data_IF_559307662738
#
_entry.id   IF_559307662738
#
_cell.length_a   1.000
_cell.length_b   1.000
_cell.length_c   1.000
_cell.angle_alpha   90.00
_cell.angle_beta   90.00
_cell.angle_gamma   90.00
#
_symmetry.space_group_name_H-M   'P 1'
#
loop_
_entity.id
_entity.type
_entity.pdbx_description
1 polymer ?
#
# COMPACT_ATOMS: atom_id res chain seq x y z
N UNK A 1 -4.26 5.12 -18.72
CA UNK A 1 -5.01 3.55 -18.44
C UNK A 1 -4.59 2.35 -19.47
N UNK A 2 -4.87 2.38 -20.45
CA UNK A 2 -4.35 1.27 -21.14
C UNK A 2 -3.29 0.81 -21.56
N UNK A 3 -2.20 1.68 -21.50
CA UNK A 3 -0.57 1.53 -20.95
C UNK A 3 0.05 0.69 -20.02
N UNK A 4 -1.12 1.18 -18.74
CA UNK A 4 -0.99 0.96 -17.52
C UNK A 4 -0.78 -0.41 -17.18
N UNK A 5 -2.28 -1.47 -18.04
CA UNK A 5 -2.42 -2.39 -17.67
C UNK A 5 -3.93 -2.15 -16.88
N UNK A 6 -4.40 -1.25 -17.06
CA UNK A 6 -6.07 -1.00 -15.70
C UNK A 6 -6.79 -1.51 -16.62
N UNK A 7 -7.19 -0.99 -18.22
CA UNK A 7 -8.57 -1.44 -18.86
C UNK A 7 -7.93 -1.68 -20.30
N UNK A 8 -8.95 -3.00 -20.57
CA UNK A 8 -8.94 -3.28 -21.91
C UNK A 8 -9.91 -2.59 -22.82
N UNK A 9 -9.09 -2.20 -23.92
CA UNK A 9 -10.01 -1.41 -24.82
C UNK A 9 -10.74 -2.66 -25.99
N UNK A 10 -12.17 -2.77 -26.18
CA UNK A 10 -12.47 -4.07 -27.09
C UNK A 10 -12.83 -2.94 -28.31
N UNK A 11 -12.61 -3.06 -29.46
CA UNK A 11 -13.08 -2.60 -30.92
C UNK A 11 -14.83 -2.88 -30.63
N UNK A 12 -15.11 -1.78 -30.88
CA UNK A 12 -17.16 -1.57 -30.67
C UNK A 12 -17.92 -1.63 -29.80
N UNK A 13 -16.78 -2.48 -28.79
CA UNK A 13 -17.62 -2.49 -27.10
C UNK A 13 -17.52 -1.50 -25.80
N UNK A 14 -15.93 -0.76 -25.94
CA UNK A 14 -15.64 0.27 -25.23
C UNK A 14 -14.38 -0.38 -24.47
N UNK A 15 -14.44 0.32 -23.53
CA UNK A 15 -13.30 0.11 -22.08
C UNK A 15 -13.67 -1.47 -21.37
N UNK A 16 -12.91 -1.81 -20.92
CA UNK A 16 -13.51 -2.93 -19.76
C UNK A 16 -12.21 -3.17 -19.04
N UNK A 17 -12.53 -3.00 -17.79
CA UNK A 17 -11.26 -3.19 -16.06
C UNK A 17 -10.80 -4.35 -16.66
N UNK A 18 -9.64 -4.42 -16.93
CA UNK A 18 -8.89 -5.15 -17.31
C UNK A 18 -8.31 -6.34 -15.91
N UNK A 19 -8.34 -7.91 -15.94
CA UNK A 19 -8.33 -8.58 -15.06
C UNK A 19 -6.89 -8.22 -14.66
N UNK A 20 -6.90 -8.52 -12.84
CA UNK A 20 -5.47 -8.67 -12.54
C UNK A 20 -4.10 -10.06 -12.99
N UNK A 21 -3.29 -9.18 -13.32
CA UNK A 21 -2.18 -10.47 -14.09
C UNK A 21 -1.53 -10.89 -12.80
N UNK A 22 -1.04 -11.62 -12.61
CA UNK A 22 -0.48 -12.21 -11.44
C UNK A 22 1.07 -11.61 -11.62
N UNK A 23 2.18 -11.70 -12.71
CA UNK A 23 3.01 -11.20 -13.46
C UNK A 23 3.22 -9.82 -13.31
N UNK A 24 2.24 -9.11 -13.81
CA UNK A 24 2.02 -7.26 -13.13
C UNK A 24 1.76 -7.29 -11.52
N UNK A 25 1.31 -7.91 -10.79
CA UNK A 25 1.35 -7.76 -10.13
C UNK A 25 2.83 -7.86 -9.11
N UNK A 26 3.27 -8.87 -9.60
CA UNK A 26 4.69 -8.96 -8.83
C UNK A 26 5.70 -7.95 -9.38
N UNK A 27 5.77 -7.66 -10.58
CA UNK A 27 6.45 -6.56 -11.32
C UNK A 27 6.61 -5.32 -10.27
N UNK A 28 5.06 -4.75 -10.30
CA UNK A 28 4.89 -3.73 -9.62
C UNK A 28 4.93 -3.54 -8.31
N UNK A 29 4.88 -4.85 -7.78
CA UNK A 29 4.54 -5.09 -5.95
C UNK A 29 6.42 -5.03 -5.07
N UNK A 30 7.11 -5.47 -6.46
CA UNK A 30 8.50 -5.36 -6.39
C UNK A 30 9.43 -4.05 -6.46
N UNK A 31 8.74 -3.59 -8.03
CA UNK A 31 9.21 -1.96 -7.32
C UNK A 31 8.55 -1.20 -6.46
N UNK A 32 7.65 -1.23 -6.03
CA UNK A 32 6.85 -0.68 -4.91
C UNK A 32 7.62 -0.75 -3.51
N UNK A 33 8.04 -2.17 -3.37
CA UNK A 33 8.76 -2.48 -2.37
C UNK A 33 10.04 -2.28 -1.89
N UNK A 34 10.92 -1.97 -3.05
CA UNK A 34 12.13 -1.31 -2.65
C UNK A 34 11.96 -0.05 -2.79
N UNK A 35 10.59 1.16 -3.52
CA UNK A 35 10.32 2.29 -3.07
C UNK A 35 10.52 2.97 -1.62
N UNK A 36 9.10 2.03 -1.23
CA UNK A 36 9.02 2.23 0.57
C UNK A 36 9.55 1.70 1.11
N UNK A 37 10.75 0.53 1.08
CA UNK A 37 11.82 0.38 2.10
C UNK A 37 12.79 1.68 2.25
N UNK A 38 12.97 2.41 0.87
CA UNK A 38 13.98 3.52 1.06
C UNK A 38 12.86 4.99 1.33
N UNK A 39 11.59 4.52 1.49
CA UNK A 39 10.55 5.47 2.27
C UNK A 39 10.91 5.37 3.36
N UNK A 40 10.79 4.47 3.79
CA UNK A 40 10.45 3.97 5.72
C UNK A 40 12.10 4.52 5.97
N UNK A 41 12.86 4.57 5.36
CA UNK A 41 14.37 4.61 5.90
C UNK A 41 14.69 5.99 6.09
N UNK A 42 14.07 6.71 5.07
CA UNK A 42 14.09 8.06 5.15
C UNK A 42 13.45 8.38 5.86
N UNK A 43 12.41 8.24 6.08
CA UNK A 43 11.47 8.81 7.28
C UNK A 43 11.44 8.12 8.85
N UNK A 44 12.34 7.60 8.73
CA UNK A 44 12.91 7.65 10.18
C UNK A 44 13.90 8.37 10.61
N UNK A 45 14.47 8.46 9.62
CA UNK A 45 15.48 9.77 9.45
C UNK A 45 15.28 11.61 10.03
N UNK A 46 14.14 11.95 9.35
CA UNK A 46 13.18 13.05 8.64
C UNK A 46 12.37 13.31 9.63
N UNK A 47 11.64 12.35 10.42
CA UNK A 47 10.19 12.32 10.56
C UNK A 47 10.07 13.55 11.40
N UNK A 48 9.28 14.57 11.71
CA UNK A 48 8.84 15.57 12.52
C UNK A 48 7.56 14.86 13.27
N UNK A 49 7.82 15.29 14.96
CA UNK A 49 6.93 15.32 15.44
C UNK A 49 5.50 15.46 15.17
N UNK A 50 4.88 16.20 14.70
CA UNK A 50 3.30 16.93 13.74
C UNK A 50 3.34 15.70 12.82
N UNK A 51 3.97 15.07 11.99
CA UNK A 51 4.30 13.92 11.06
C UNK A 51 4.10 12.61 11.71
N UNK A 52 4.41 12.45 13.13
CA UNK A 52 4.26 11.33 13.95
C UNK A 52 2.99 11.10 14.54
N UNK A 53 2.41 12.27 15.10
CA UNK A 53 0.76 12.41 15.34
C UNK A 53 0.27 11.75 14.03
N UNK A 54 0.57 12.82 13.11
CA UNK A 54 -0.83 12.49 11.87
C UNK A 54 -1.24 11.35 11.47
N UNK A 55 0.42 10.44 11.60
CA UNK A 55 0.59 9.10 11.41
C UNK A 55 -0.23 8.19 12.29
N UNK A 56 0.21 8.73 13.49
CA UNK A 56 -1.15 7.79 14.59
C UNK A 56 -2.23 8.01 14.26
N UNK A 57 -2.91 8.89 14.08
CA UNK A 57 -4.08 9.86 13.83
C UNK A 57 -4.71 8.85 12.46
N UNK A 58 -3.83 8.85 11.17
CA UNK A 58 -3.76 7.76 10.28
C UNK A 58 -4.14 6.84 10.84
N UNK A 59 -3.30 5.79 11.17
CA UNK A 59 -3.76 4.53 12.22
C UNK A 59 -4.91 4.49 12.69
N UNK A 60 -5.47 5.19 13.47
CA UNK A 60 -6.43 5.26 14.02
C UNK A 60 -7.59 5.51 13.21
N UNK A 61 -7.88 6.09 12.09
CA UNK A 61 -8.92 6.28 11.09
C UNK A 61 -8.68 4.86 10.36
N UNK A 62 -7.23 3.83 9.73
CA UNK A 62 -7.71 2.80 8.86
C UNK A 62 -8.75 2.18 10.33
N UNK A 63 -8.23 1.95 11.47
CA UNK A 63 -8.71 1.36 12.63
C UNK A 63 -10.93 1.14 12.38
N UNK A 64 -10.63 2.93 12.28
CA UNK A 64 -12.29 3.41 11.95
C UNK A 64 -12.90 2.69 10.69
N UNK A 65 -12.26 2.94 10.00
CA UNK A 65 -12.62 2.74 8.29
C UNK A 65 -13.04 1.34 8.24
N UNK A 66 -12.51 0.27 8.89
CA UNK A 66 -12.55 -0.97 8.92
C UNK A 66 -14.06 -1.45 9.45
N UNK A 67 -14.53 -0.74 10.46
CA UNK A 67 -15.89 -1.04 10.94
C UNK A 67 -17.35 -0.71 9.84
N UNK A 68 -16.98 0.57 8.97
CA UNK A 68 -17.59 0.43 7.81
C UNK A 68 -17.89 -0.49 7.00
N UNK A 69 -17.40 -1.15 6.93
CA UNK A 69 -16.94 -2.34 5.74
C UNK A 69 -17.18 -1.56 4.37
N UNK A 70 -17.12 -0.39 3.88
CA UNK A 70 -16.52 0.25 2.93
C UNK A 70 -15.40 0.69 2.40
N UNK A 71 -15.01 -0.42 1.66
CA UNK A 71 -14.14 -1.30 1.02
C UNK A 71 -13.19 0.49 0.39
N UNK A 72 -13.53 1.21 -0.14
CA UNK A 72 -13.29 2.60 -0.50
C UNK A 72 -12.94 3.18 0.29
N UNK A 73 -13.57 3.90 1.70
CA UNK A 73 -12.84 4.23 2.82
C UNK A 73 -11.73 3.40 3.60
N UNK A 74 -11.87 2.39 3.60
CA UNK A 74 -10.62 0.95 4.13
C UNK A 74 -9.50 1.86 3.08
N UNK A 75 -9.99 1.39 1.96
CA UNK A 75 -8.42 1.61 0.93
C UNK A 75 -7.62 3.33 0.74
N UNK A 76 -8.36 4.16 1.38
CA UNK A 76 -7.98 5.46 1.22
C UNK A 76 -7.01 5.54 2.36
N UNK A 77 -7.92 4.91 3.28
CA UNK A 77 -7.45 5.59 4.95
C UNK A 77 -5.76 4.45 4.97
N UNK A 78 -5.85 3.55 4.06
CA UNK A 78 -4.82 2.66 4.24
C UNK A 78 -3.45 3.58 3.26
N UNK A 79 -4.06 3.87 2.26
CA UNK A 79 -3.37 4.94 1.11
C UNK A 79 -2.63 6.19 2.17
N UNK A 80 -3.68 7.10 2.70
CA UNK A 80 -3.11 8.07 3.69
C UNK A 80 -2.27 7.83 4.60
N UNK A 81 -1.81 6.07 5.62
CA UNK A 81 -0.94 6.33 6.25
C UNK A 81 0.61 5.75 5.56
N UNK A 82 0.24 5.25 4.25
CA UNK A 82 1.83 5.35 3.50
C UNK A 82 2.16 6.63 2.55
N UNK A 83 1.00 7.47 2.58
CA UNK A 83 1.58 8.67 1.75
C UNK A 83 1.88 9.79 3.29
N UNK A 84 1.77 9.72 4.48
CA UNK A 84 2.38 10.54 5.12
C UNK A 84 4.09 9.68 5.41
N UNK A 85 4.40 8.84 5.50
CA UNK A 85 5.52 8.11 5.67
C UNK A 85 6.12 8.80 4.32
N UNK A 86 5.48 8.33 3.31
CA UNK A 86 6.67 8.54 1.93
C UNK A 86 6.76 10.48 1.94
N UNK A 87 5.95 11.13 2.12
CA UNK A 87 6.28 13.05 2.53
C UNK A 87 7.13 12.93 3.68
N UNK A 88 7.14 12.26 4.62
CA UNK A 88 7.80 12.09 5.25
C UNK A 88 9.25 11.70 5.11
N UNK A 89 9.71 11.17 3.82
CA UNK A 89 10.94 10.61 3.47
C UNK A 89 11.85 12.07 2.65
N UNK A 90 10.55 13.34 2.65
CA UNK A 90 11.37 14.31 2.03
C UNK A 90 12.01 14.08 0.56
N UNK A 91 11.74 12.99 0.22
CA UNK A 91 12.40 12.84 -1.34
C UNK A 91 11.41 12.93 -2.66
N UNK A 92 11.63 14.20 -3.10
CA UNK A 92 10.62 14.54 -4.06
C UNK A 92 10.51 13.25 -5.36
N UNK A 93 11.41 13.01 -5.84
CA UNK A 93 11.37 11.91 -7.08
C UNK A 93 11.08 10.60 -6.38
N UNK A 94 11.77 10.11 -5.39
CA UNK A 94 10.66 8.88 -4.97
C UNK A 94 8.84 9.04 -5.03
N UNK A 95 8.69 10.02 -4.21
CA UNK A 95 7.32 10.52 -4.30
C UNK A 95 6.66 10.63 -5.33
N UNK A 96 7.05 11.22 -6.66
CA UNK A 96 6.93 11.15 -8.12
C UNK A 96 7.19 9.27 -8.82
N UNK A 97 7.81 8.69 -7.82
CA UNK A 97 7.69 7.28 -8.71
C UNK A 97 6.63 6.75 -7.99
N UNK A 98 6.40 6.85 -7.03
CA UNK A 98 5.13 6.14 -6.15
C UNK A 98 4.01 6.17 -6.60
N UNK A 99 3.66 7.66 -6.97
CA UNK A 99 2.78 8.37 -7.64
C UNK A 99 2.16 7.78 -9.39
N UNK A 100 3.73 7.68 -9.64
CA UNK A 100 3.38 7.10 -11.17
C UNK A 100 3.02 5.40 -11.04
N UNK A 101 2.76 4.61 -9.99
CA UNK A 101 2.26 3.26 -9.70
C UNK A 101 1.14 3.77 -8.34
N UNK A 102 0.29 4.76 -8.59
CA UNK A 102 -0.27 4.87 -7.66
C UNK A 102 -1.59 3.90 -8.31
N UNK A 103 -2.32 4.06 -9.37
CA UNK A 103 -3.61 3.15 -9.75
C UNK A 103 -3.23 2.22 -9.70
N UNK A 104 -2.30 1.33 -10.34
CA UNK A 104 -2.34 0.26 -9.73
C UNK A 104 -2.21 -0.86 -8.62
N UNK A 105 -1.18 0.40 -7.65
CA UNK A 105 -1.34 -0.42 -5.95
C UNK A 105 -2.42 0.13 -5.84
N UNK A 106 -3.27 0.74 -5.88
CA UNK A 106 -4.93 1.36 -5.21
C UNK A 106 -5.34 -0.32 -5.52
N UNK A 107 -5.64 -0.53 -6.97
CA UNK A 107 -6.17 -1.74 -7.58
C UNK A 107 -5.87 -2.83 -6.46
N UNK A 108 -4.56 -3.21 -5.96
CA UNK A 108 -4.17 -4.51 -5.56
C UNK A 108 -4.33 -4.04 -4.42
N UNK A 109 -4.09 -3.35 -3.53
CA UNK A 109 -4.62 -2.77 -2.12
C UNK A 109 -6.15 -3.09 -2.03
N UNK A 110 -6.77 -2.63 -3.07
CA UNK A 110 -8.35 -2.62 -2.69
C UNK A 110 -9.10 -4.73 -2.82
N UNK A 111 -8.42 -5.27 -3.94
CA UNK A 111 -8.61 -6.48 -4.02
C UNK A 111 -7.96 -7.34 -2.17
N UNK A 112 -6.69 -6.79 -1.86
CA UNK A 112 -6.60 -7.08 -0.47
C UNK A 112 -7.23 -6.86 0.54
N UNK A 113 -7.97 -5.92 0.63
CA UNK A 113 -8.49 -5.16 1.23
C UNK A 113 -10.11 -5.97 1.59
N UNK A 114 -10.56 -6.56 0.79
CA UNK A 114 -11.85 -7.54 0.66
C UNK A 114 -11.74 -8.23 1.26
N UNK A 115 -10.85 -8.86 1.78
CA UNK A 115 -10.57 -10.25 2.97
C UNK A 115 -10.74 -9.54 4.39
N UNK A 116 -11.21 -9.37 4.71
CA UNK A 116 -11.18 -8.53 6.48
C UNK A 116 -10.15 -9.68 7.08
N UNK A 117 -10.09 -11.00 6.92
CA UNK A 117 -9.28 -11.52 7.92
C UNK A 117 -7.94 -10.93 7.90
N UNK A 118 -7.29 -10.13 7.10
CA UNK A 118 -5.97 -9.35 6.87
C UNK A 118 -6.27 -8.01 8.01
N UNK A 119 -7.12 -7.60 8.24
CA UNK A 119 -6.94 -6.20 9.35
C UNK A 119 -6.71 -6.38 10.41
N UNK A 120 -6.72 -7.61 11.06
CA UNK A 120 -5.49 -7.33 12.76
C UNK A 120 -4.24 -7.76 12.36
N UNK A 121 -3.97 -7.96 11.58
CA UNK A 121 -2.09 -8.18 11.15
C UNK A 121 -2.12 -6.55 10.69
N UNK A 122 -2.43 -6.38 9.67
CA UNK A 122 -2.47 -4.70 9.10
C UNK A 122 -2.53 -3.70 10.37
N UNK A 123 -3.91 -3.76 11.13
CA UNK A 123 -3.49 -2.97 12.30
C UNK A 123 -1.67 -3.25 13.04
N UNK A 124 -1.83 -4.48 13.46
CA UNK A 124 -0.51 -4.52 14.34
C UNK A 124 0.80 -4.35 13.47
N UNK A 125 0.84 -4.43 12.18
CA UNK A 125 1.71 -3.89 11.07
C UNK A 125 2.24 -2.33 11.12
N UNK A 126 1.08 -1.50 11.23
CA UNK A 126 0.76 0.12 11.20
C UNK A 126 1.77 0.33 12.62
N UNK A 127 0.58 -0.07 13.82
CA UNK A 127 1.49 0.18 14.98
C UNK A 127 2.57 -0.12 15.30
N UNK A 128 3.28 -1.11 14.89
CA UNK A 128 4.62 -1.55 14.69
C UNK A 128 5.74 -0.45 14.18
N UNK A 129 5.22 0.06 12.95
CA UNK A 129 5.76 0.94 12.18
C UNK A 129 6.18 2.04 12.32
N UNK A 130 5.00 2.66 13.12
CA UNK A 130 4.74 3.89 13.94
C UNK A 130 5.50 3.93 14.94
N UNK A 131 6.11 2.37 15.88
CA UNK A 131 6.77 2.58 17.44
C UNK A 131 8.13 2.75 16.44
N UNK A 132 8.18 1.75 15.47
CA UNK A 132 10.03 1.61 14.83
C UNK A 132 10.00 3.29 14.48
N UNK A 133 9.69 4.06 13.41
CA UNK A 133 9.86 5.03 12.84
C UNK A 133 9.95 6.13 13.86
N UNK A 134 9.45 6.27 14.94
CA UNK A 134 9.71 7.09 15.88
C UNK A 134 10.37 7.20 16.60
N UNK A 135 11.00 5.49 16.95
CA UNK A 135 12.56 5.81 17.79
C UNK A 135 13.59 5.37 16.81
N UNK A 136 12.77 6.20 15.52
CA UNK A 136 14.08 5.98 14.38
C UNK A 136 15.12 4.77 14.40
N UNK A 137 14.38 3.67 14.60
CA UNK A 137 14.68 2.40 13.89
C UNK A 137 14.77 1.65 12.89
N UNK A 138 15.46 2.32 12.07
CA UNK A 138 15.63 1.84 10.50
C UNK A 138 15.39 0.95 10.30
N UNK A 139 16.22 0.18 10.60
CA UNK A 139 16.37 -1.99 10.07
C UNK A 139 14.95 -1.90 10.40
N UNK A 140 14.64 -2.26 11.61
CA UNK A 140 13.43 -2.97 11.76
C UNK A 140 12.02 -2.29 11.12
N UNK A 141 11.87 -1.27 10.68
CA UNK A 141 10.60 -0.07 10.28
C UNK A 141 11.27 -0.96 9.28
N UNK A 142 12.40 -0.64 8.15
CA UNK A 142 12.49 -1.51 7.41
C UNK A 142 11.99 -2.75 6.45
N UNK A 143 12.15 -3.41 7.94
CA UNK A 143 11.86 -5.14 8.05
C UNK A 143 10.36 -5.07 7.62
N UNK A 144 9.20 -4.22 8.60
CA UNK A 144 7.99 -4.67 9.01
C UNK A 144 7.47 -3.88 7.88
N UNK A 145 7.80 -2.68 6.91
CA UNK A 145 7.11 -2.58 5.72
C UNK A 145 7.45 -3.29 4.59
N UNK A 146 8.77 -4.03 4.30
CA UNK A 146 8.95 -5.13 3.58
C UNK A 146 8.06 -6.60 3.39
N UNK A 147 8.03 -7.06 4.68
CA UNK A 147 6.85 -8.08 5.16
C UNK A 147 4.93 -7.52 4.81
N UNK A 148 5.05 -6.12 5.24
CA UNK A 148 3.61 -5.86 5.04
C UNK A 148 3.18 -5.65 3.82
N UNK A 149 4.37 -5.15 2.82
CA UNK A 149 4.15 -5.54 1.00
C UNK A 149 4.22 -7.25 0.37
N UNK A 150 5.06 -7.97 0.88
CA UNK A 150 4.93 -9.47 0.89
C UNK A 150 3.67 -10.38 1.17
N UNK A 151 3.13 -9.74 2.12
CA UNK A 151 2.02 -10.56 2.81
C UNK A 151 0.36 -9.83 1.20
N UNK A 152 0.55 -8.54 1.00
CA UNK A 152 -0.16 -8.30 0.05
C UNK A 152 -0.09 -9.04 -1.31
N UNK A 153 1.27 -9.38 -1.50
CA UNK A 153 1.85 -9.69 -2.57
C UNK A 153 1.11 -11.19 -2.77
N UNK A 154 1.47 -12.20 -1.45
CA UNK A 154 1.01 -13.57 -1.45
C UNK A 154 -0.67 -13.68 -1.42
N UNK A 155 -1.25 -12.87 -0.34
CA UNK A 155 -2.77 -12.91 -0.50
C UNK A 155 -3.92 -12.57 -1.54
N UNK A 156 -2.99 -11.27 -2.63
CA UNK A 156 -3.64 -11.22 -3.86
C UNK A 156 -3.19 -12.45 -5.15
N UNK A 157 -1.88 -12.88 -4.57
CA UNK A 157 -1.44 -14.10 -5.70
C UNK A 157 -2.71 -15.48 -5.53
N UNK A 158 -3.16 -15.39 -4.26
CA UNK A 158 -3.90 -16.75 -3.66
C UNK A 158 -5.47 -16.25 -4.46
N UNK A 159 -5.77 -15.25 -4.50
CA UNK A 159 -7.22 -14.45 -4.81
C UNK A 159 -7.25 -14.71 -6.39
N UNK A 160 -6.26 -14.26 -7.17
CA UNK A 160 -5.84 -14.85 -9.36
C UNK A 160 -6.10 -16.11 -9.04
N UNK A 161 -5.31 -17.20 -8.51
CA UNK A 161 -5.38 -18.35 -8.40
C UNK A 161 -6.35 -19.15 -8.29
N UNK A 162 -6.93 -18.48 -7.15
CA UNK A 162 -8.23 -19.64 -7.05
C UNK A 162 -9.52 -18.82 -8.06
N UNK A 163 -9.18 -17.79 -8.72
CA UNK A 163 -10.38 -17.53 -9.37
C UNK A 163 -10.15 -17.83 -11.24
N UNK A 164 -9.17 -18.82 -11.12
CA UNK A 164 -8.50 -19.18 -12.56
C UNK A 164 -9.12 -20.98 -12.10
N UNK A 165 -9.35 -21.35 -11.45
CA UNK A 165 -10.33 -22.79 -11.27
C UNK A 165 -11.78 -22.37 -11.41
#
# INVERSE_FOLDING_TARGET
LELEGLVLVIPRKGAEVADIKEKSLRDVLEVRKALEELSVQLACEKITKEEIEELKEAAETFKKAQKTKDITQIAEADVHFHDIINTASGNQKLIQLLNNLREQMYRYRVEYLKNPEVYPQLIAEHEELITKITHHEKQEATKIMCRHIDNQVEAVTDVIRTKKV
#
